data_IF_809125864888
#
_entry.id   IF_809125864888
#
_cell.length_a   1.000
_cell.length_b   1.000
_cell.length_c   1.000
_cell.angle_alpha   90.00
_cell.angle_beta   90.00
_cell.angle_gamma   90.00
#
_symmetry.space_group_name_H-M   'P 1'
#
loop_
_entity.id
_entity.type
_entity.pdbx_description
1 polymer ?
#
# COMPACT_ATOMS: atom_id res chain seq x y z
N UNK A 1 -11.94 -13.86 -7.81
CA UNK A 1 -10.76 -13.59 -8.88
C UNK A 1 -11.41 -11.97 -9.26
N UNK A 2 -12.44 -12.01 -9.84
CA UNK A 2 -13.19 -10.52 -10.14
C UNK A 2 -13.21 -9.61 -9.24
N UNK A 3 -13.91 -9.65 -8.31
CA UNK A 3 -14.16 -8.96 -7.10
C UNK A 3 -12.75 -8.64 -6.21
N UNK A 4 -12.01 -9.37 -6.02
CA UNK A 4 -10.55 -9.13 -5.06
C UNK A 4 -10.16 -7.91 -6.30
N UNK A 5 -9.57 -8.53 -7.63
CA UNK A 5 -9.20 -7.06 -8.69
C UNK A 5 -10.19 -6.30 -9.02
N UNK A 6 -11.06 -5.94 -8.64
CA UNK A 6 -11.21 -4.69 -8.34
C UNK A 6 -11.29 -3.99 -7.05
N UNK A 7 -10.95 -4.30 -5.97
CA UNK A 7 -10.38 -4.35 -5.14
C UNK A 7 -9.26 -3.66 -4.70
N UNK A 8 -8.48 -4.61 -5.67
CA UNK A 8 -6.97 -4.41 -6.05
C UNK A 8 -6.80 -3.06 -6.55
N UNK A 9 -7.02 -2.92 -7.93
CA UNK A 9 -7.51 -2.28 -9.09
C UNK A 9 -7.95 -0.84 -8.15
N UNK A 10 -8.62 -0.33 -7.31
CA UNK A 10 -9.01 0.74 -6.32
C UNK A 10 -8.05 0.66 -5.56
N UNK A 11 -6.91 0.32 -4.97
CA UNK A 11 -5.98 0.23 -4.44
C UNK A 11 -4.93 0.94 -5.15
N UNK A 12 -4.60 0.43 -6.34
CA UNK A 12 -3.75 0.55 -7.30
C UNK A 12 -3.94 2.04 -7.58
N UNK A 13 -5.11 2.29 -8.47
CA UNK A 13 -5.37 3.88 -9.11
C UNK A 13 -5.58 4.54 -8.22
N UNK A 14 -6.43 4.43 -7.40
CA UNK A 14 -6.62 5.78 -6.57
C UNK A 14 -5.80 6.18 -5.63
N UNK A 15 -5.13 4.92 -4.75
CA UNK A 15 -4.63 5.01 -3.78
C UNK A 15 -3.18 5.29 -4.05
N UNK A 16 -2.71 4.96 -5.64
CA UNK A 16 -1.44 4.85 -6.04
C UNK A 16 -0.41 3.73 -4.92
N UNK A 17 -1.45 3.02 -4.67
CA UNK A 17 -0.23 1.98 -3.70
C UNK A 17 0.52 1.31 -4.66
N UNK A 18 1.94 1.45 -4.56
CA UNK A 18 3.04 0.76 -5.52
C UNK A 18 3.23 -0.41 -5.55
N UNK A 19 3.41 -1.20 -6.13
CA UNK A 19 3.94 -2.90 -6.06
C UNK A 19 5.76 -2.87 -5.72
N UNK A 20 5.87 -3.95 -4.76
CA UNK A 20 7.35 -3.99 -4.74
C UNK A 20 8.62 -3.79 -5.49
N UNK A 21 8.02 -3.86 -6.95
CA UNK A 21 9.03 -4.06 -8.19
C UNK A 21 9.34 -2.56 -8.75
N UNK A 22 8.86 -1.42 -8.00
CA UNK A 22 8.86 -0.18 -8.18
C UNK A 22 10.64 0.19 -7.46
N UNK A 23 11.35 0.65 -8.65
CA UNK A 23 12.85 1.50 -8.34
C UNK A 23 13.25 2.23 -6.59
N UNK A 24 11.90 3.27 -6.35
CA UNK A 24 11.52 3.88 -5.02
C UNK A 24 11.14 3.08 -3.90
N UNK A 25 10.62 2.24 -4.03
CA UNK A 25 10.25 0.93 -2.89
C UNK A 25 11.41 0.86 -2.17
N UNK A 26 10.80 0.30 -0.73
CA UNK A 26 12.24 0.33 -0.33
C UNK A 26 12.33 -1.50 -0.06
N UNK A 27 11.62 -1.95 -0.13
CA UNK A 27 11.20 -3.26 -0.47
C UNK A 27 12.62 -3.79 -2.10
N UNK A 28 11.88 -2.88 -3.11
CA UNK A 28 13.16 -3.33 -4.17
C UNK A 28 14.63 -2.72 -3.83
N UNK A 29 14.96 -2.47 -2.98
CA UNK A 29 15.98 -1.87 -2.28
C UNK A 29 16.89 -3.11 -1.79
N UNK A 30 15.71 -3.27 -0.51
CA UNK A 30 16.07 -5.25 -0.15
C UNK A 30 16.31 -6.03 -1.33
N UNK A 31 15.46 -6.39 -2.69
CA UNK A 31 15.67 -7.35 -3.23
C UNK A 31 16.83 -6.91 -4.54
N UNK A 32 17.54 -6.07 -4.69
CA UNK A 32 18.58 -5.42 -4.91
C UNK A 32 19.69 -6.09 -4.23
N UNK A 33 19.80 -5.85 -2.90
CA UNK A 33 20.60 -6.06 -1.79
C UNK A 33 20.79 -7.58 -1.69
N UNK A 34 19.54 -8.06 -2.15
CA UNK A 34 20.24 -9.79 -1.51
C UNK A 34 20.59 -10.13 -3.35
N UNK A 35 19.94 -9.52 -4.22
CA UNK A 35 20.59 -10.25 -5.58
C UNK A 35 22.04 -9.69 -5.56
N UNK A 36 22.36 -8.84 -5.26
CA UNK A 36 23.95 -8.58 -5.20
C UNK A 36 25.19 -8.44 -3.98
N UNK A 37 24.36 -9.49 -2.88
CA UNK A 37 25.25 -9.60 -1.62
C UNK A 37 24.68 -10.66 -1.55
N UNK A 38 25.92 -11.82 -1.20
CA UNK A 38 26.08 -13.02 -0.67
C UNK A 38 25.57 -13.50 0.89
N UNK A 39 25.56 -12.34 1.51
CA UNK A 39 25.30 -12.27 2.71
C UNK A 39 24.11 -12.80 3.42
N UNK A 40 23.22 -13.44 2.98
CA UNK A 40 22.13 -14.03 2.77
C UNK A 40 22.34 -15.47 2.44
N UNK A 41 22.87 -15.91 2.03
CA UNK A 41 23.31 -17.13 1.30
C UNK A 41 22.19 -17.97 0.35
N UNK A 42 21.26 -17.03 -0.54
CA UNK A 42 20.74 -17.52 -1.24
C UNK A 42 20.85 -18.55 -1.73
N UNK A 43 20.13 -19.35 -2.23
CA UNK A 43 20.61 -20.66 -3.15
C UNK A 43 19.95 -20.42 -4.91
N UNK A 44 20.49 -20.40 -6.03
CA UNK A 44 19.86 -20.06 -7.03
C UNK A 44 18.76 -20.40 -7.23
N UNK A 45 17.99 -21.01 -6.81
CA UNK A 45 16.38 -21.40 -6.94
C UNK A 45 15.83 -21.09 -5.79
N UNK A 46 16.11 -19.59 -4.86
CA UNK A 46 15.82 -18.74 -4.47
C UNK A 46 15.74 -17.19 -4.70
N UNK A 47 16.83 -17.12 -5.74
CA UNK A 47 17.00 -16.20 -6.64
C UNK A 47 16.45 -15.79 -7.77
N UNK A 48 16.17 -17.44 -7.99
CA UNK A 48 14.97 -17.82 -9.32
C UNK A 48 13.75 -17.20 -9.15
N UNK A 49 13.28 -17.70 -7.73
CA UNK A 49 11.93 -17.04 -7.27
C UNK A 49 11.80 -15.88 -7.10
N UNK A 50 12.57 -15.15 -7.02
CA UNK A 50 12.95 -13.50 -7.08
C UNK A 50 12.38 -13.26 -8.43
N UNK A 51 13.43 -13.51 -9.44
CA UNK A 51 13.17 -12.97 -10.99
C UNK A 51 11.66 -13.73 -11.25
N UNK A 52 10.79 -14.73 -10.91
CA UNK A 52 9.35 -15.02 -11.44
C UNK A 52 8.72 -13.96 -10.62
N UNK A 53 9.10 -13.71 -9.28
CA UNK A 53 8.24 -12.88 -8.94
C UNK A 53 7.88 -11.33 -9.34
N UNK A 54 9.14 -11.18 -10.06
CA UNK A 54 9.44 -9.58 -10.75
C UNK A 54 8.17 -9.49 -11.96
N UNK A 55 8.36 -10.94 -12.42
CA UNK A 55 7.54 -11.35 -14.15
C UNK A 55 6.04 -10.97 -13.25
N UNK A 56 5.80 -11.68 -12.70
CA UNK A 56 3.83 -12.07 -11.90
C UNK A 56 3.87 -10.50 -11.69
N UNK A 57 4.66 -9.94 -11.10
CA UNK A 57 4.34 -8.54 -10.59
C UNK A 57 4.32 -7.29 -11.58
N UNK A 58 4.98 -7.71 -12.84
CA UNK A 58 4.53 -7.53 -14.00
C UNK A 58 3.31 -7.05 -14.65
N UNK A 59 2.70 -8.82 -14.58
CA UNK A 59 1.47 -8.86 -14.91
C UNK A 59 0.23 -8.90 -14.48
N UNK A 60 0.44 -8.52 -13.03
CA UNK A 60 -0.32 -8.32 -12.21
C UNK A 60 -0.77 -6.59 -12.12
N UNK A 61 0.56 -6.20 -12.39
CA UNK A 61 0.57 -4.76 -12.12
C UNK A 61 -0.42 -4.13 -13.71
N UNK A 62 -0.17 -4.84 -14.80
CA UNK A 62 -0.91 -4.47 -15.93
C UNK A 62 -2.60 -4.53 -15.60
N UNK A 63 -2.55 -5.80 -15.24
CA UNK A 63 -4.11 -6.28 -15.17
C UNK A 63 -4.65 -5.34 -14.31
N UNK A 64 -3.98 -4.71 -12.95
CA UNK A 64 -4.69 -3.87 -11.96
C UNK A 64 -4.67 -2.08 -12.48
N UNK A 65 -3.76 -2.36 -13.48
CA UNK A 65 -4.04 -0.85 -13.63
C UNK A 65 -5.20 -0.67 -15.27
N UNK A 66 -5.80 -1.68 -15.66
CA UNK A 66 -7.14 -1.53 -16.50
C UNK A 66 -8.12 -0.98 -15.68
N UNK A 67 -8.59 0.40 -16.48
CA UNK A 67 -9.51 1.40 -15.73
C UNK A 67 -11.03 0.28 -16.31
N UNK A 68 -11.13 -1.05 -16.52
CA UNK A 68 -12.36 -0.89 -16.50
C UNK A 68 -12.85 -1.86 -15.15
N UNK A 69 -11.60 -2.77 -14.15
CA UNK A 69 -11.57 -2.88 -13.07
C UNK A 69 -12.69 -2.52 -12.08
N UNK A 70 -12.04 -1.17 -12.05
CA UNK A 70 -12.87 0.10 -11.25
C UNK A 70 -14.15 0.42 -11.70
N UNK A 71 -14.00 1.12 -13.23
CA UNK A 71 -15.61 1.29 -13.84
C UNK A 71 -16.87 -0.20 -13.49
N UNK A 72 -16.03 -1.18 -13.51
CA UNK A 72 -16.97 -2.62 -13.43
C UNK A 72 -17.06 -2.51 -11.71
N UNK A 73 -16.79 -2.15 -10.55
CA UNK A 73 -16.47 -2.75 -9.68
C UNK A 73 -18.15 -3.16 -9.00
N UNK A 74 -18.89 -1.68 -9.29
CA UNK A 74 -20.11 -2.13 -8.48
C UNK A 74 -20.67 -3.02 -8.68
N UNK A 75 -20.91 -3.63 -10.41
CA UNK A 75 -21.88 -4.35 -10.66
C UNK A 75 -21.17 -5.97 -11.04
N UNK A 76 -19.61 -5.88 -10.39
CA UNK A 76 -19.04 -7.22 -9.99
C UNK A 76 -19.04 -7.43 -8.27
N UNK A 77 -19.32 -6.33 -7.64
CA UNK A 77 -20.07 -6.71 -6.26
C UNK A 77 -21.54 -6.87 -6.25
N UNK A 78 -22.50 -6.61 -7.39
CA UNK A 78 -24.08 -6.86 -6.59
C UNK A 78 -24.30 -8.11 -7.32
N UNK A 79 -22.99 -8.63 -8.43
CA UNK A 79 -23.04 -10.44 -9.11
C UNK A 79 -22.54 -11.05 -7.83
N UNK A 80 -21.27 -11.16 -6.70
CA UNK A 80 -21.00 -11.83 -6.44
C UNK A 80 -22.00 -12.17 -5.53
N UNK A 81 -21.75 -13.55 -4.84
CA UNK A 81 -22.26 -14.65 -3.96
C UNK A 81 -21.46 -15.28 -3.33
N UNK A 82 -21.15 -15.11 -1.56
CA UNK A 82 -20.58 -15.52 -1.06
C UNK A 82 -21.01 -16.69 -0.43
N UNK A 83 -20.41 -18.01 -0.48
CA UNK A 83 -20.48 -18.89 -0.14
C UNK A 83 -20.08 -19.33 0.91
N UNK A 84 -18.35 -19.36 0.76
CA UNK A 84 -17.94 -19.40 2.64
C UNK A 84 -17.23 -18.74 3.20
N UNK A 85 -16.63 -18.92 4.38
CA UNK A 85 -15.99 -17.66 5.39
C UNK A 85 -15.41 -16.97 4.30
N UNK A 86 -14.46 -17.10 3.88
CA UNK A 86 -13.30 -16.97 2.57
C UNK A 86 -14.01 -15.87 1.78
N UNK A 87 -15.07 -16.31 1.00
CA UNK A 87 -15.80 -15.38 0.03
C UNK A 87 -16.86 -14.09 0.65
N UNK A 88 -17.05 -14.40 2.40
CA UNK A 88 -17.44 -13.59 3.10
C UNK A 88 -16.57 -12.20 3.76
N UNK A 89 -15.35 -12.54 3.83
CA UNK A 89 -14.06 -11.86 4.13
C UNK A 89 -13.82 -10.77 2.89
N UNK A 90 -14.18 -11.66 1.86
CA UNK A 90 -13.63 -10.65 0.74
C UNK A 90 -15.40 -9.84 0.08
N UNK A 91 -15.87 -10.10 0.68
CA UNK A 91 -17.58 -9.52 0.07
C UNK A 91 -17.35 -8.26 0.97
N UNK A 92 -16.94 -8.37 2.52
CA UNK A 92 -16.80 -7.13 3.41
C UNK A 92 -15.62 -6.39 3.04
N UNK A 93 -13.98 -6.44 2.76
CA UNK A 93 -13.45 -6.04 2.39
C UNK A 93 -13.91 -5.26 0.99
N UNK A 94 -14.38 -5.93 -0.02
CA UNK A 94 -15.14 -5.11 -1.12
C UNK A 94 -15.65 -4.00 -0.57
N UNK A 95 -17.11 -4.70 0.05
CA UNK A 95 -17.93 -3.58 0.33
C UNK A 95 -17.79 -2.19 1.28
N UNK A 96 -16.47 -2.25 2.03
CA UNK A 96 -15.65 -1.07 3.04
C UNK A 96 -15.04 -0.24 1.69
N UNK A 97 -14.10 -0.90 0.42
CA UNK A 97 -13.49 -0.10 -0.23
C UNK A 97 -14.38 0.15 -1.60
N UNK A 98 -15.53 -0.08 -1.85
CA UNK A 98 -17.06 0.01 -2.89
C UNK A 98 -17.66 1.27 -1.93
N UNK A 99 -17.78 1.39 -0.77
CA UNK A 99 -18.36 2.65 -0.06
C UNK A 99 -17.45 3.87 -0.02
N UNK A 100 -16.06 3.16 0.04
CA UNK A 100 -14.91 4.40 -0.06
C UNK A 100 -15.15 4.94 -0.88
N UNK A 101 -14.57 4.18 -2.25
CA UNK A 101 -14.98 4.83 -3.56
C UNK A 101 -16.38 5.39 -4.25
N UNK A 102 -17.37 4.95 -3.68
CA UNK A 102 -18.85 5.88 -4.01
C UNK A 102 -18.62 6.99 -2.94
N UNK A 103 -18.26 7.23 -1.77
CA UNK A 103 -18.50 8.38 -0.97
C UNK A 103 -17.35 9.48 -1.63
N UNK A 104 -16.35 8.84 -1.76
CA UNK A 104 -15.19 10.17 -1.64
C UNK A 104 -14.58 9.83 -2.86
N UNK A 105 -14.95 9.20 -3.98
CA UNK A 105 -14.51 9.19 -5.69
C UNK A 105 -12.93 8.65 -5.91
N UNK A 106 -12.27 9.63 -6.41
CA UNK A 106 -10.93 9.48 -6.72
C UNK A 106 -9.77 10.34 -5.64
N UNK A 107 -10.39 10.43 -4.52
CA UNK A 107 -9.61 11.03 -2.89
C UNK A 107 -8.47 9.96 -3.21
N UNK A 108 -7.46 10.15 -2.79
CA UNK A 108 -6.51 9.15 -2.74
C UNK A 108 -6.14 9.46 -0.62
N UNK A 109 -5.17 8.53 -0.45
CA UNK A 109 -5.14 8.43 1.19
C UNK A 109 -3.69 9.74 1.17
N UNK A 110 -3.11 9.69 -0.17
CA UNK A 110 -1.97 10.40 -0.33
C UNK A 110 -2.18 11.59 -0.02
N UNK A 111 -3.44 12.00 -0.78
CA UNK A 111 -3.97 13.47 -0.33
C UNK A 111 -3.89 13.94 1.15
N UNK A 112 -4.00 13.64 1.97
CA UNK A 112 -4.40 13.48 3.46
C UNK A 112 -2.55 13.77 4.35
N UNK A 113 -1.98 13.56 3.33
CA UNK A 113 -0.28 13.13 4.10
C UNK A 113 0.39 14.16 3.27
N UNK A 114 0.97 15.12 4.62
CA UNK A 114 1.27 16.25 3.92
C UNK A 114 2.85 16.40 4.29
N UNK A 115 3.89 16.04 3.43
CA UNK A 115 5.59 15.83 3.01
C UNK A 115 5.76 17.34 3.10
N UNK A 116 5.27 18.40 2.10
CA UNK A 116 5.55 19.51 2.26
C UNK A 116 5.37 20.19 3.90
N UNK A 117 5.16 19.93 4.33
CA UNK A 117 4.64 20.53 5.97
C UNK A 117 5.99 20.44 6.60
N UNK A 118 6.95 19.11 6.25
CA UNK A 118 7.82 19.00 7.22
C UNK A 118 8.80 19.56 6.63
N UNK A 119 9.81 20.42 7.36
CA UNK A 119 10.89 20.52 7.52
C UNK A 119 11.77 19.85 5.84
N UNK A 120 12.27 21.14 4.89
CA UNK A 120 12.83 20.74 3.62
C UNK A 120 13.95 20.03 3.71
N UNK A 121 14.74 19.02 2.89
CA UNK A 121 16.14 18.68 3.63
C UNK A 121 17.09 19.72 3.14
N UNK A 122 16.63 20.88 2.50
CA UNK A 122 17.90 22.36 2.86
C UNK A 122 17.77 22.69 4.61
N UNK A 123 17.04 22.64 5.23
CA UNK A 123 16.53 23.43 6.61
C UNK A 123 17.13 22.12 7.59
N UNK A 124 17.22 21.01 7.02
CA UNK A 124 17.69 20.31 7.80
C UNK A 124 19.40 20.45 8.12
N UNK A 125 20.33 20.30 9.08
CA UNK A 125 21.16 20.22 9.27
C UNK A 125 22.18 18.84 8.72
N UNK A 126 22.81 19.21 6.97
CA UNK A 126 23.38 17.71 6.87
C UNK A 126 24.57 17.13 7.94
N UNK A 127 24.68 17.54 8.74
CA UNK A 127 25.58 16.61 10.36
C UNK A 127 24.32 16.14 11.10
N UNK A 128 23.21 16.56 10.96
CA UNK A 128 22.12 16.13 11.73
C UNK A 128 21.75 14.61 11.46
N UNK A 129 22.27 13.54 11.93
CA UNK A 129 21.93 11.85 11.64
C UNK A 129 20.60 11.67 12.14
N UNK A 130 19.54 12.48 12.21
CA UNK A 130 17.88 12.97 12.45
C UNK A 130 17.44 12.12 11.41
N UNK A 131 17.04 11.04 12.01
CA UNK A 131 16.59 10.35 10.82
C UNK A 131 14.97 10.86 10.04
N UNK A 132 14.66 10.49 8.35
CA UNK A 132 13.85 10.93 8.20
C UNK A 132 12.27 10.07 8.47
N UNK A 133 11.19 10.99 8.55
CA UNK A 133 9.97 10.02 8.54
C UNK A 133 9.42 9.29 7.59
N UNK A 134 8.84 8.02 7.47
CA UNK A 134 8.71 6.81 6.52
C UNK A 134 7.22 7.98 6.09
N UNK A 135 7.71 7.96 4.16
CA UNK A 135 7.17 8.46 2.79
C UNK A 135 5.69 7.16 2.90
N UNK A 136 5.03 7.10 2.37
CA UNK A 136 3.91 6.45 1.92
C UNK A 136 4.43 5.06 1.29
N UNK A 137 4.92 5.61 -0.24
CA UNK A 137 5.58 4.80 -1.10
C UNK A 137 7.29 3.65 0.22
N UNK A 138 6.68 3.65 1.54
CA UNK A 138 7.81 3.11 1.92
C UNK A 138 7.34 2.01 2.81
N UNK A 139 5.69 2.31 3.39
CA UNK A 139 4.84 1.78 3.64
C UNK A 139 3.56 0.78 3.22
N UNK A 140 3.53 1.37 1.88
CA UNK A 140 2.34 0.28 1.14
C UNK A 140 2.89 0.04 0.24
N UNK A 141 2.98 -1.22 -0.16
CA UNK A 141 2.99 -2.01 -1.29
C UNK A 141 2.14 -3.22 -1.61
N UNK A 142 2.07 -3.80 -2.90
CA UNK A 142 1.80 -4.66 -2.55
C UNK A 142 3.29 -5.51 -2.83
N UNK A 143 3.26 -6.69 -1.64
CA UNK A 143 4.04 -7.75 -1.94
C UNK A 143 4.05 -9.13 -2.06
N UNK A 144 4.21 -9.85 -3.43
CA UNK A 144 3.81 -11.13 -2.99
C UNK A 144 4.52 -12.23 -2.54
N UNK A 145 3.85 -12.45 -1.34
CA UNK A 145 3.98 -13.65 -0.55
C UNK A 145 5.18 -13.46 0.43
N UNK A 146 4.67 -13.56 2.02
CA UNK A 146 5.38 -12.99 3.03
C UNK A 146 5.77 -14.58 3.74
N UNK A 147 5.35 -15.74 3.83
CA UNK A 147 5.44 -16.95 4.69
C UNK A 147 6.92 -17.77 4.19
N UNK A 148 8.03 -17.31 2.75
CA UNK A 148 8.84 -17.95 2.99
C UNK A 148 10.35 -17.41 3.44
N UNK A 149 11.38 -17.93 3.24
CA UNK A 149 12.38 -17.43 3.60
C UNK A 149 13.16 -16.07 2.92
N UNK A 150 12.52 -15.48 2.37
CA UNK A 150 12.93 -14.52 1.40
C UNK A 150 11.51 -13.71 2.03
N UNK A 151 10.55 -14.05 2.16
CA UNK A 151 9.49 -12.82 2.97
C UNK A 151 9.71 -12.40 4.38
N UNK A 152 10.40 -13.48 5.06
CA UNK A 152 11.01 -13.40 6.23
C UNK A 152 12.09 -12.44 6.37
N UNK A 153 13.33 -12.64 5.80
CA UNK A 153 14.54 -11.14 5.67
C UNK A 153 14.00 -10.43 4.83
N UNK A 154 12.84 -10.05 4.10
CA UNK A 154 11.89 -8.82 3.89
C UNK A 154 11.29 -8.10 5.08
N UNK A 155 11.21 -9.03 5.73
CA UNK A 155 10.34 -7.82 7.09
C UNK A 155 11.41 -8.21 7.70
N UNK A 156 12.69 -8.76 8.64
CA UNK A 156 13.31 -8.52 9.30
C UNK A 156 14.15 -7.41 8.80
N UNK A 157 14.71 -7.06 7.69
CA UNK A 157 15.16 -6.25 6.97
C UNK A 157 14.18 -4.91 7.32
N UNK A 158 12.67 -4.84 6.65
CA UNK A 158 12.07 -3.37 6.81
C UNK A 158 11.77 -3.07 8.17
N UNK A 159 12.01 -4.26 9.14
CA UNK A 159 11.82 -3.73 10.74
C UNK A 159 12.95 -3.32 11.11
N UNK A 160 14.44 -3.90 10.93
CA UNK A 160 15.48 -3.21 11.05
C UNK A 160 15.83 -2.01 10.44
N UNK A 161 15.25 -1.75 8.93
CA UNK A 161 15.39 0.05 8.34
C UNK A 161 14.39 0.98 9.13
N UNK A 162 13.08 0.26 8.98
CA UNK A 162 12.18 1.24 9.69
C UNK A 162 12.99 1.40 11.30
N UNK A 163 13.34 0.61 12.02
CA UNK A 163 13.73 0.51 13.23
C UNK A 163 14.24 1.59 14.04
N UNK A 164 15.28 2.24 13.06
CA UNK A 164 15.86 3.55 13.25
C UNK A 164 15.33 4.53 12.71
N UNK A 165 13.89 4.74 12.38
CA UNK A 165 13.01 5.60 11.78
C UNK A 165 12.13 6.22 12.64
N UNK A 166 12.12 7.95 13.04
CA UNK A 166 11.28 8.31 13.36
C UNK A 166 9.88 8.04 14.16
N UNK A 167 9.44 7.46 12.97
CA UNK A 167 7.85 7.27 12.85
C UNK A 167 7.29 7.56 11.30
N UNK A 168 6.29 7.08 11.20
CA UNK A 168 5.41 7.45 9.64
C UNK A 168 4.35 9.19 10.16
N UNK A 169 4.82 9.51 9.10
CA UNK A 169 3.97 10.86 8.79
C UNK A 169 2.36 10.36 9.15
N UNK A 170 1.99 10.77 9.90
CA UNK A 170 0.28 10.41 10.13
C UNK A 170 -0.62 11.51 9.25
N UNK A 171 -1.88 10.67 8.21
CA UNK A 171 -2.67 11.71 7.71
C UNK A 171 -2.88 13.10 8.70
N UNK A 172 -3.11 14.29 8.06
CA UNK A 172 -3.73 14.93 8.53
C UNK A 172 -4.79 16.10 7.79
N UNK A 173 -5.57 16.86 8.57
CA UNK A 173 -6.77 17.52 8.08
C UNK A 173 -6.03 19.42 8.02
N UNK A 174 -5.69 19.43 7.17
CA UNK A 174 -5.43 20.53 7.25
C UNK A 174 -6.69 21.91 6.77
N UNK A 175 -6.90 23.08 6.99
CA UNK A 175 -8.05 23.94 6.73
C UNK A 175 -7.08 25.42 6.97
N UNK A 176 -6.99 25.89 5.91
CA UNK A 176 -7.02 27.49 5.80
C UNK A 176 -7.67 28.44 6.20
N UNK A 177 -7.30 29.59 7.55
CA UNK A 177 -7.91 30.17 7.83
C UNK A 177 -7.99 31.73 6.69
N UNK A 178 -7.30 31.94 5.49
CA UNK A 178 -7.45 32.87 4.75
C UNK A 178 -8.71 33.43 4.38
N UNK A 179 -9.71 32.96 4.75
CA UNK A 179 -11.16 33.72 4.64
C UNK A 179 -12.36 33.34 5.96
N UNK A 180 -13.37 33.88 6.06
CA UNK A 180 -14.24 33.92 7.07
C UNK A 180 -15.15 32.29 6.33
N UNK A 181 -15.02 31.36 7.40
CA UNK A 181 -15.84 29.88 6.88
C UNK A 181 -17.16 29.77 7.86
N UNK A 182 -18.22 29.16 7.52
CA UNK A 182 -18.95 29.04 7.95
C UNK A 182 -19.26 27.87 9.32
N UNK A 183 -18.08 27.07 8.80
CA UNK A 183 -17.99 25.91 10.07
C UNK A 183 -16.56 25.34 9.99
N UNK A 184 -15.75 24.65 11.03
CA UNK A 184 -14.70 24.05 11.54
C UNK A 184 -15.06 22.60 10.62
N UNK A 185 -14.00 21.94 9.36
CA UNK A 185 -14.66 20.53 8.87
C UNK A 185 -13.31 20.09 9.17
N UNK A 186 -12.48 20.04 10.32
CA UNK A 186 -11.61 18.63 10.65
C UNK A 186 -11.88 17.91 10.92
N UNK A 187 -12.30 16.33 9.95
CA UNK A 187 -12.22 15.12 10.27
C UNK A 187 -11.37 14.06 9.71
N UNK A 188 -11.18 13.26 10.59
CA UNK A 188 -10.29 12.09 9.84
C UNK A 188 -11.25 10.81 9.59
N UNK A 189 -12.66 11.29 9.27
CA UNK A 189 -13.50 9.63 9.07
C UNK A 189 -13.03 9.38 7.82
N UNK A 190 -12.81 9.57 6.46
CA UNK A 190 -12.12 9.17 4.98
C UNK A 190 -11.19 7.91 5.77
N UNK A 191 -10.01 8.60 6.29
CA UNK A 191 -8.65 7.92 6.65
C UNK A 191 -8.97 7.01 7.57
N UNK A 192 -9.60 7.17 8.75
CA UNK A 192 -10.45 5.91 9.78
C UNK A 192 -10.76 5.13 8.64
N UNK A 193 -11.70 5.40 8.00
CA UNK A 193 -12.45 4.24 7.07
C UNK A 193 -11.30 3.85 6.04
N UNK A 194 -10.54 4.26 5.62
CA UNK A 194 -9.38 3.96 4.80
C UNK A 194 -8.89 2.86 5.06
N UNK A 195 -8.11 3.43 6.76
CA UNK A 195 -7.61 2.05 7.27
C UNK A 195 -8.16 0.70 7.60
N UNK A 196 -9.49 0.69 7.98
CA UNK A 196 -10.01 0.26 8.78
C UNK A 196 -10.54 -0.59 7.23
N UNK A 197 -10.80 -0.09 5.99
CA UNK A 197 -10.45 -1.14 5.13
C UNK A 197 -9.64 -2.22 4.68
N UNK A 198 -8.45 -0.97 4.29
CA UNK A 198 -7.19 -1.74 4.41
C UNK A 198 -6.89 -3.13 5.21
N UNK A 199 -6.53 -2.85 6.34
CA UNK A 199 -6.54 -3.56 7.34
C UNK A 199 -7.84 -5.13 7.27
N UNK A 200 -8.80 -5.42 6.84
CA UNK A 200 -9.55 -5.96 5.88
C UNK A 200 -9.53 -6.61 4.66
N UNK A 201 -8.80 -5.84 3.89
CA UNK A 201 -8.07 -5.82 2.47
C UNK A 201 -7.26 -7.55 2.95
N UNK A 202 -5.78 -6.66 4.14
CA UNK A 202 -3.98 -7.47 4.23
C UNK A 202 -4.86 -8.62 5.11
N UNK A 203 -6.07 -8.83 5.63
CA UNK A 203 -6.64 -9.85 6.61
C UNK A 203 -6.91 -10.94 5.52
N UNK A 204 -7.48 -10.86 4.39
CA UNK A 204 -8.30 -11.18 3.63
C UNK A 204 -7.22 -12.00 2.63
N UNK A 205 -6.35 -11.21 2.42
CA UNK A 205 -4.94 -11.72 1.44
C UNK A 205 -3.93 -12.81 1.86
N UNK A 206 -3.43 -12.34 3.18
CA UNK A 206 -2.92 -13.68 3.98
C UNK A 206 -4.14 -14.78 4.86
N UNK A 207 -5.31 -14.88 3.95
CA UNK A 207 -6.09 -16.10 4.26
C UNK A 207 -5.79 -17.07 3.18
N UNK A 208 -5.50 -16.41 2.08
CA UNK A 208 -5.04 -16.94 0.75
C UNK A 208 -3.70 -18.07 0.59
N UNK A 209 -4.10 -19.32 0.52
CA UNK A 209 -2.94 -20.42 0.52
C UNK A 209 -2.28 -20.03 -0.96
#
# INVERSE_FOLDING_TARGET
MRLLGSVLSYLAQVHHIPFFTHEEFQANKFYQYIVEDAYYNFCAKQIGELDSMDHRAFVVERYLKNPAHLAEFQQVFDRFRAVGTHDHQLHEAASAALQLYTRHGSRSILDSIHFDILPEEEERDPSSADPRPLKPDQYFAFVWRKFDDIGRCLVDWIENDLGDMPGMVPPINCQLFDKPQSSITLNLDFEKDFFDMYLKVIIYLNTIE
#
